data_IF_599695223087
#
_entry.id   IF_599695223087
#
_cell.length_a   1.000
_cell.length_b   1.000
_cell.length_c   1.000
_cell.angle_alpha   90.00
_cell.angle_beta   90.00
_cell.angle_gamma   90.00
#
_symmetry.space_group_name_H-M   'P 1'
#
loop_
_entity.id
_entity.type
_entity.pdbx_description
1 polymer ?
#
# COMPACT_ATOMS: atom_id res chain seq x y z
N UNK A 1 -10.19 16.93 -39.84
CA UNK A 1 -10.01 15.81 -39.46
C UNK A 1 -8.70 15.91 -38.88
N UNK A 2 -8.30 15.90 -37.26
CA UNK A 2 -7.09 15.73 -36.35
C UNK A 2 -7.11 15.04 -35.57
N UNK A 3 -7.11 13.68 -35.26
CA UNK A 3 -6.91 12.78 -34.37
C UNK A 3 -5.78 12.97 -33.13
N UNK A 4 -5.89 13.68 -32.37
CA UNK A 4 -5.50 13.39 -31.26
C UNK A 4 -6.33 12.78 -30.01
N UNK A 5 -6.13 11.19 -30.67
CA UNK A 5 -6.37 10.40 -29.09
C UNK A 5 -5.11 10.32 -28.60
N UNK A 6 -4.81 11.03 -27.65
CA UNK A 6 -3.49 10.61 -26.65
C UNK A 6 -4.10 9.09 -25.98
N UNK A 7 -2.70 7.76 -26.45
CA UNK A 7 -2.71 6.74 -25.89
C UNK A 7 -2.33 7.14 -24.49
N UNK A 8 -2.93 7.19 -23.60
CA UNK A 8 -3.25 7.01 -22.59
C UNK A 8 -3.24 5.50 -22.52
N UNK A 9 -2.08 4.94 -22.49
CA UNK A 9 -1.83 3.74 -21.86
C UNK A 9 -2.36 3.24 -20.33
N UNK A 10 -2.71 2.37 -19.90
CA UNK A 10 -3.00 2.47 -18.60
C UNK A 10 -1.85 1.78 -18.08
N UNK A 11 -0.73 2.85 -17.63
CA UNK A 11 0.63 2.42 -17.24
C UNK A 11 0.50 1.37 -15.87
N UNK A 12 -0.68 0.75 -15.43
CA UNK A 12 -0.48 -0.01 -14.50
C UNK A 12 -1.67 -1.73 -15.02
N UNK A 13 -0.83 -2.75 -14.62
CA UNK A 13 -1.39 -4.12 -15.28
C UNK A 13 -2.34 -4.12 -14.68
N UNK A 14 -2.80 -3.71 -13.24
CA UNK A 14 -3.13 -4.41 -12.14
C UNK A 14 -4.71 -3.19 -11.89
N UNK A 15 -5.59 -3.99 -11.21
CA UNK A 15 -6.55 -3.01 -10.88
C UNK A 15 -6.33 -2.86 -9.25
N UNK A 16 -7.00 -1.19 -8.87
CA UNK A 16 -6.63 -0.66 -7.62
C UNK A 16 -7.94 -0.38 -6.93
N UNK A 17 -8.03 -1.45 -5.84
CA UNK A 17 -9.64 -1.19 -5.13
C UNK A 17 -9.34 -0.29 -4.00
N UNK A 18 -9.99 0.84 -3.90
CA UNK A 18 -10.36 1.89 -2.93
C UNK A 18 -10.77 0.68 -1.66
N UNK A 19 -9.73 0.83 -0.69
CA UNK A 19 -10.44 0.21 0.63
C UNK A 19 -10.35 1.10 1.93
N UNK A 20 -9.78 2.16 2.13
CA UNK A 20 -9.72 2.91 3.15
C UNK A 20 -9.84 2.26 4.50
N UNK A 21 -8.75 1.07 4.68
CA UNK A 21 -8.51 0.34 5.74
C UNK A 21 -7.84 0.40 6.88
N UNK A 22 -8.30 0.27 8.45
CA UNK A 22 -6.54 0.19 9.44
C UNK A 22 -6.30 -0.79 8.62
N UNK A 23 -4.61 -0.67 8.81
CA UNK A 23 -3.80 -1.61 8.85
C UNK A 23 -2.43 -1.54 10.08
N UNK A 24 -1.78 -2.59 10.08
CA UNK A 24 -0.69 -2.69 10.94
C UNK A 24 0.51 -2.75 10.04
N UNK A 25 1.68 -1.87 10.11
CA UNK A 25 2.75 -2.00 9.42
C UNK A 25 3.26 -2.58 10.73
N UNK A 26 4.83 -3.47 10.02
CA UNK A 26 5.45 -4.77 11.27
C UNK A 26 6.77 -3.78 10.53
N UNK A 27 8.05 -3.14 11.27
CA UNK A 27 9.06 -2.90 10.70
C UNK A 27 9.94 -2.74 12.07
N UNK A 28 11.48 -3.52 11.75
CA UNK A 28 12.23 -3.57 12.64
C UNK A 28 11.51 -4.06 14.21
N UNK A 29 10.28 -4.90 14.31
CA UNK A 29 9.92 -5.34 15.79
C UNK A 29 8.89 -4.41 15.73
N UNK A 30 8.74 -3.08 15.41
CA UNK A 30 7.53 -2.57 15.93
C UNK A 30 6.25 -2.36 15.40
N UNK A 31 5.14 -2.48 15.75
CA UNK A 31 3.32 -2.23 15.21
C UNK A 31 3.29 -0.94 14.67
N UNK A 32 3.46 -0.41 14.10
CA UNK A 32 2.71 1.01 13.33
C UNK A 32 1.28 1.40 12.83
N UNK A 33 0.30 1.31 13.48
CA UNK A 33 -0.87 1.96 12.83
C UNK A 33 -1.07 2.69 11.47
N UNK A 34 -1.52 2.06 10.57
CA UNK A 34 -1.77 2.93 9.33
C UNK A 34 -3.16 2.64 8.66
N UNK A 35 -2.93 3.48 7.51
CA UNK A 35 -4.36 3.45 6.84
C UNK A 35 -4.28 2.82 5.76
N UNK A 36 -4.43 2.02 5.39
CA UNK A 36 -4.38 1.72 3.38
C UNK A 36 -5.58 2.00 2.67
N UNK A 37 -4.71 2.80 1.53
CA UNK A 37 -5.85 4.05 0.91
C UNK A 37 -6.44 3.14 0.04
N UNK A 38 -5.29 2.34 -0.77
CA UNK A 38 -5.79 1.33 -2.33
C UNK A 38 -4.83 0.00 -1.97
N UNK A 39 -5.27 -0.63 -2.36
CA UNK A 39 -4.79 -2.32 -2.55
C UNK A 39 -5.28 -2.75 -4.19
N UNK A 40 -4.03 -3.33 -4.38
CA UNK A 40 -4.33 -4.45 -5.89
C UNK A 40 -3.87 -6.00 -5.27
N UNK A 41 -3.49 -6.58 -6.30
CA UNK A 41 -2.49 -8.36 -6.37
C UNK A 41 -1.45 -7.89 -5.75
N UNK A 42 -0.92 -6.72 -6.74
CA UNK A 42 0.68 -6.73 -6.61
C UNK A 42 1.08 -5.18 -5.29
N UNK A 43 0.39 -4.79 -4.69
CA UNK A 43 1.04 -3.69 -4.20
C UNK A 43 -0.28 -2.60 -3.20
N UNK A 44 0.17 -2.15 -2.30
CA UNK A 44 -1.29 -0.78 -1.86
C UNK A 44 -0.80 0.52 -1.68
N UNK A 45 -1.58 1.27 -1.58
CA UNK A 45 -0.65 2.70 -1.35
C UNK A 45 -1.21 3.06 0.39
N UNK A 46 -0.27 3.45 1.59
CA UNK A 46 -0.44 3.51 2.97
C UNK A 46 -0.58 4.87 2.85
N UNK A 47 -1.08 5.48 3.89
CA UNK A 47 -0.74 6.33 4.95
C UNK A 47 0.13 6.17 6.19
N UNK A 48 1.19 6.96 6.36
CA UNK A 48 1.57 6.14 7.93
C UNK A 48 1.92 7.57 8.84
N UNK A 49 2.03 7.56 10.04
CA UNK A 49 2.07 8.45 10.71
C UNK A 49 3.99 8.61 11.03
N UNK A 50 4.41 7.91 10.31
CA UNK A 50 5.86 8.76 10.40
C UNK A 50 6.57 7.92 8.74
N UNK A 51 7.84 8.63 9.05
CA UNK A 51 8.50 8.54 7.65
C UNK A 51 9.42 6.99 7.66
N UNK A 52 9.32 6.58 6.20
CA UNK A 52 10.42 5.39 6.07
C UNK A 52 10.98 5.47 4.72
N UNK A 53 11.51 4.81 4.51
CA UNK A 53 13.20 4.78 3.14
C UNK A 53 12.27 4.17 2.20
N UNK A 54 12.21 4.07 0.90
CA UNK A 54 12.64 3.50 0.11
C UNK A 54 13.42 2.09 0.07
N UNK A 55 12.94 0.90 -0.65
CA UNK A 55 13.75 -0.13 -0.33
C UNK A 55 13.41 -1.14 1.22
N UNK A 56 13.06 -0.48 1.90
CA UNK A 56 12.27 -0.70 3.67
C UNK A 56 11.32 -1.66 3.25
N UNK A 57 11.67 -2.57 4.57
CA UNK A 57 10.55 -3.82 4.18
C UNK A 57 9.92 -3.80 5.42
N UNK A 58 8.56 -4.27 5.16
CA UNK A 58 7.44 -4.18 5.91
C UNK A 58 6.76 -5.12 5.79
N UNK A 59 6.14 -6.40 6.75
CA UNK A 59 5.07 -6.83 7.29
C UNK A 59 3.63 -5.99 7.43
N UNK A 60 2.42 -6.24 6.63
CA UNK A 60 1.62 -5.72 6.08
C UNK A 60 0.60 -6.48 6.84
N UNK A 61 -0.63 -6.27 7.56
CA UNK A 61 -1.55 -7.19 8.08
C UNK A 61 -2.71 -5.96 7.98
N UNK A 62 -3.66 -6.42 7.64
CA UNK A 62 -5.03 -6.04 7.40
C UNK A 62 -5.48 -7.21 8.06
N UNK A 63 -6.57 -6.86 9.30
CA UNK A 63 -7.89 -8.02 9.88
C UNK A 63 -8.83 -7.94 9.51
N UNK A 64 -9.54 -8.73 9.48
CA UNK A 64 -10.61 -9.09 8.80
C UNK A 64 -11.79 -9.44 9.74
N UNK A 65 -12.80 -8.45 10.28
CA UNK A 65 -14.01 -8.33 10.53
C UNK A 65 -14.89 -9.88 10.37
N UNK A 66 -14.75 -10.42 9.08
CA UNK A 66 -16.18 -11.50 9.15
C UNK A 66 -15.45 -12.97 9.57
N UNK A 67 -15.90 -13.73 9.88
CA UNK A 67 -15.18 -14.51 10.93
C UNK A 67 -14.76 -15.65 9.82
N UNK A 68 -15.62 -15.65 8.80
CA UNK A 68 -15.25 -16.73 7.79
C UNK A 68 -13.70 -16.05 6.37
N UNK A 69 -13.28 -15.07 6.99
CA UNK A 69 -12.37 -14.85 5.59
C UNK A 69 -10.98 -14.09 6.57
N UNK A 70 -10.02 -14.96 6.40
CA UNK A 70 -8.44 -14.35 6.65
C UNK A 70 -8.40 -13.27 6.45
N UNK A 71 -7.61 -12.21 7.51
CA UNK A 71 -7.05 -10.92 6.37
C UNK A 71 -6.41 -11.35 5.88
N UNK A 72 -5.54 -9.50 5.48
CA UNK A 72 -4.36 -9.69 4.46
C UNK A 72 -3.23 -9.82 5.51
N UNK A 73 -2.43 -10.81 5.25
CA UNK A 73 -0.85 -10.76 5.51
C UNK A 73 -0.27 -10.92 4.69
N UNK A 74 0.67 -9.38 4.32
CA UNK A 74 2.04 -9.73 3.32
C UNK A 74 3.40 -9.08 3.12
N UNK A 75 4.41 -9.82 3.23
CA UNK A 75 5.74 -8.98 2.69
C UNK A 75 5.77 -8.24 1.70
N UNK A 76 6.38 -6.51 2.41
CA UNK A 76 6.17 -5.77 1.41
C UNK A 76 7.90 -5.20 1.22
N UNK A 77 7.57 -4.50 -0.14
CA UNK A 77 9.05 -3.56 -0.30
C UNK A 77 8.47 -2.08 -0.17
N UNK A 78 9.01 -0.99 0.71
CA UNK A 78 8.58 0.46 -0.32
C UNK A 78 9.53 1.01 -1.52
N UNK A 79 8.80 0.77 -2.84
CA UNK A 79 8.60 1.50 -4.11
C UNK A 79 8.79 2.90 -3.74
N UNK A 80 8.40 3.51 -3.21
CA UNK A 80 8.39 5.13 -3.30
C UNK A 80 7.35 5.90 -1.66
N UNK A 81 7.73 7.19 -1.54
CA UNK A 81 7.46 7.52 -0.35
C UNK A 81 6.84 8.85 -0.58
N UNK A 82 6.04 9.59 -0.07
CA UNK A 82 5.65 11.11 -0.28
C UNK A 82 5.53 11.59 1.33
N UNK A 83 6.10 12.56 1.43
CA UNK A 83 5.81 13.10 2.46
C UNK A 83 4.36 13.77 2.96
N UNK A 84 4.24 14.05 3.84
CA UNK A 84 3.10 15.21 4.33
C UNK A 84 3.02 15.86 5.15
N UNK A 85 1.94 16.77 5.30
CA UNK A 85 2.00 17.87 6.13
C UNK A 85 1.80 17.79 7.96
N UNK A 86 2.67 17.49 8.55
CA UNK A 86 2.35 16.73 10.30
C UNK A 86 3.30 15.54 10.39
N UNK A 87 4.02 15.54 9.57
CA UNK A 87 5.37 14.94 9.73
C UNK A 87 5.05 12.34 9.40
N UNK A 88 3.32 12.65 8.85
CA UNK A 88 3.16 11.74 8.45
C UNK A 88 3.58 11.30 6.84
N UNK A 89 3.27 10.24 6.13
CA UNK A 89 4.16 9.99 4.86
C UNK A 89 2.96 8.84 3.98
N UNK A 90 2.98 9.17 3.32
CA UNK A 90 2.52 8.03 1.94
C UNK A 90 3.27 7.19 1.39
N UNK A 91 3.12 6.15 1.35
CA UNK A 91 3.97 4.85 0.76
C UNK A 91 3.23 4.32 0.07
N UNK A 92 4.12 3.94 -1.50
CA UNK A 92 3.95 3.19 -2.23
C UNK A 92 4.28 1.62 -1.52
N UNK A 93 3.77 0.06 -1.34
CA UNK A 93 4.14 -1.01 -1.33
C UNK A 93 4.09 -1.78 -1.58
N UNK A 94 5.20 -2.58 -2.70
CA UNK A 94 5.25 -3.58 -3.33
C UNK A 94 5.02 -5.13 -2.61
N UNK A 95 3.85 -5.75 -2.96
CA UNK A 95 3.94 -6.99 -2.33
C UNK A 95 4.91 -8.06 -2.97
N UNK A 96 5.70 -8.29 -1.94
CA UNK A 96 6.90 -9.65 -2.20
C UNK A 96 6.17 -10.85 -2.00
N UNK A 97 5.98 -10.93 -0.84
CA UNK A 97 4.97 -12.59 -0.99
C UNK A 97 3.87 -12.33 0.00
N UNK A 98 2.76 -13.00 -0.08
CA UNK A 98 1.49 -13.27 0.82
C UNK A 98 1.84 -14.45 2.04
N UNK A 99 1.31 -14.22 2.85
CA UNK A 99 1.22 -15.09 4.12
C UNK A 99 -0.08 -16.02 4.51
#
# INVERSE_FOLDING_TARGET
>A
MSRNDRDYEEKRDYIRMRVDADVNLIHAGQVIPAVCIDLSSSGMQVQAPRSFQVGDKLDVRIDSDHPALKGLEAETEVVWVNDEEGGGQKLGLSIVSMK
#
